data_IF_094665564184
#
_entry.id   IF_094665564184
#
_cell.length_a   1.000
_cell.length_b   1.000
_cell.length_c   1.000
_cell.angle_alpha   90.00
_cell.angle_beta   90.00
_cell.angle_gamma   90.00
#
_symmetry.space_group_name_H-M   'P 1'
#
loop_
_entity.id
_entity.type
_entity.pdbx_description
1 polymer ?
#
# COMPACT_ATOMS: atom_id res chain seq x y z
N UNK A 1 -23.10 17.38 23.07
CA UNK A 1 -21.66 16.40 23.65
C UNK A 1 -21.10 15.28 23.42
N UNK A 2 -22.76 14.45 22.93
CA UNK A 2 -22.70 13.14 22.57
C UNK A 2 -22.30 13.16 20.98
N UNK A 3 -23.03 13.43 19.97
CA UNK A 3 -22.55 13.57 18.71
C UNK A 3 -21.46 14.01 18.30
N UNK A 4 -20.38 14.82 18.69
CA UNK A 4 -19.32 15.18 18.46
C UNK A 4 -18.79 14.33 18.62
N UNK A 5 -18.81 13.31 19.53
CA UNK A 5 -17.92 11.74 19.88
C UNK A 5 -18.04 11.05 19.50
N UNK A 6 -19.49 10.86 18.74
CA UNK A 6 -19.70 10.02 17.71
C UNK A 6 -19.22 9.78 16.07
N UNK A 7 -19.68 11.42 15.88
CA UNK A 7 -18.76 11.84 14.68
C UNK A 7 -17.64 11.66 14.67
N UNK A 8 -16.78 11.94 15.50
CA UNK A 8 -15.54 11.40 15.44
C UNK A 8 -15.05 10.07 15.17
N UNK A 9 -15.85 9.16 15.57
CA UNK A 9 -15.37 7.46 15.88
C UNK A 9 -15.65 7.10 14.83
N UNK A 10 -16.79 7.78 13.96
CA UNK A 10 -17.10 7.23 12.83
C UNK A 10 -16.26 7.87 11.60
N UNK A 11 -15.60 9.10 11.40
CA UNK A 11 -15.13 9.46 10.81
C UNK A 11 -13.32 8.76 10.94
N UNK A 12 -12.87 8.74 12.39
CA UNK A 12 -11.86 7.82 12.67
C UNK A 12 -11.77 6.14 12.19
N UNK A 13 -13.19 5.30 12.16
CA UNK A 13 -13.03 4.47 11.49
C UNK A 13 -13.27 4.56 9.82
N UNK A 14 -13.55 5.16 9.25
CA UNK A 14 -13.46 5.19 7.91
C UNK A 14 -12.29 5.64 7.65
N UNK A 15 -11.45 6.76 7.80
CA UNK A 15 -10.50 6.93 7.76
C UNK A 15 -9.34 5.44 7.75
N UNK A 16 -9.91 5.22 8.72
CA UNK A 16 -8.59 3.95 9.00
C UNK A 16 -8.54 2.51 8.37
N UNK A 17 -10.72 2.44 7.55
CA UNK A 17 -10.61 1.80 6.89
C UNK A 17 -10.40 1.55 5.40
N UNK A 18 -10.14 3.24 5.03
CA UNK A 18 -9.67 3.52 3.57
C UNK A 18 -8.45 3.74 3.17
N UNK A 19 -7.81 4.06 4.66
CA UNK A 19 -5.98 4.02 4.41
C UNK A 19 -5.50 2.36 4.56
N UNK A 20 -6.33 1.94 5.50
CA UNK A 20 -6.44 -0.16 5.33
C UNK A 20 -6.43 -0.51 4.15
N UNK A 21 -7.23 0.25 2.99
CA UNK A 21 -7.85 -0.66 1.54
C UNK A 21 -6.56 -0.21 0.93
N UNK A 22 -5.99 1.01 1.17
CA UNK A 22 -5.10 1.50 0.03
C UNK A 22 -3.84 0.76 0.33
N UNK A 23 -3.30 0.49 1.37
CA UNK A 23 -1.56 0.28 1.90
C UNK A 23 -2.22 -1.07 1.37
N UNK A 24 -3.07 -2.23 1.54
CA UNK A 24 -3.12 -3.64 0.92
C UNK A 24 -3.72 -3.65 -0.28
N UNK A 25 -3.82 -2.25 -1.25
CA UNK A 25 -3.25 -2.82 -2.63
C UNK A 25 -2.32 -2.72 -2.92
N UNK A 26 -1.56 -1.39 -2.71
CA UNK A 26 -0.05 -1.25 -2.69
C UNK A 26 0.88 -2.32 -2.32
N UNK A 27 0.73 -3.17 -1.32
CA UNK A 27 1.69 -4.00 -0.90
C UNK A 27 1.03 -4.91 -1.73
N UNK A 28 -0.04 -6.10 -2.13
CA UNK A 28 -0.03 -6.82 -3.29
C UNK A 28 0.95 -6.13 -4.33
N UNK A 29 0.14 -5.28 -5.37
CA UNK A 29 0.63 -4.80 -6.21
C UNK A 29 2.41 -5.07 -6.26
N UNK A 30 3.44 -4.32 -5.49
CA UNK A 30 4.38 -4.32 -4.71
C UNK A 30 4.84 -5.88 -5.03
N UNK A 31 4.09 -7.19 -4.33
CA UNK A 31 4.23 -8.37 -4.14
C UNK A 31 4.30 -9.12 -5.43
N UNK A 32 3.59 -8.79 -6.36
CA UNK A 32 3.04 -9.40 -8.23
C UNK A 32 3.93 -8.65 -8.84
N UNK A 33 4.91 -7.62 -8.47
CA UNK A 33 5.58 -7.02 -9.77
C UNK A 33 6.88 -7.28 -9.35
N UNK A 34 7.63 -7.88 -7.99
CA UNK A 34 8.59 -8.58 -7.71
C UNK A 34 8.64 -10.03 -8.33
N UNK A 35 7.45 -10.30 -7.70
CA UNK A 35 7.24 -11.93 -8.74
C UNK A 35 7.45 -11.78 -10.11
N UNK A 36 7.26 -10.90 -10.69
CA UNK A 36 7.10 -10.67 -12.46
C UNK A 36 8.39 -10.11 -12.91
N UNK A 37 9.57 -9.82 -12.22
CA UNK A 37 10.82 -9.13 -11.97
C UNK A 37 11.56 -10.40 -11.55
N UNK A 38 11.12 -11.22 -10.81
CA UNK A 38 12.10 -12.95 -10.50
C UNK A 38 12.66 -12.16 -9.40
N UNK A 39 12.18 -11.02 -8.49
CA UNK A 39 12.80 -10.74 -7.02
C UNK A 39 12.09 -12.06 -6.07
N UNK A 40 12.98 -11.55 -4.95
CA UNK A 40 11.77 -12.26 -3.51
C UNK A 40 10.92 -11.03 -3.12
N UNK A 41 9.83 -11.93 -2.70
CA UNK A 41 8.92 -11.17 -2.43
C UNK A 41 9.01 -10.02 -1.19
N UNK A 42 8.72 -9.37 -1.22
CA UNK A 42 8.34 -8.87 0.30
C UNK A 42 7.34 -9.59 1.33
N UNK A 43 7.96 -9.37 2.56
CA UNK A 43 6.81 -9.84 3.22
C UNK A 43 5.80 -8.84 3.70
N UNK A 44 4.07 -9.17 4.02
CA UNK A 44 3.46 -7.97 4.06
C UNK A 44 3.54 -7.75 5.52
N UNK A 45 4.43 -8.43 6.41
CA UNK A 45 4.74 -7.40 7.52
C UNK A 45 5.37 -6.32 7.41
N UNK A 46 6.80 -6.43 6.61
CA UNK A 46 7.83 -5.48 5.83
C UNK A 46 6.77 -4.31 5.68
N UNK A 47 5.81 -4.78 5.16
CA UNK A 47 5.14 -3.62 3.50
C UNK A 47 3.96 -2.84 4.71
N UNK A 48 3.61 -3.62 5.34
CA UNK A 48 2.54 -2.68 6.42
C UNK A 48 3.40 -1.70 7.45
N UNK A 49 4.70 -1.75 7.70
CA UNK A 49 5.80 -0.57 8.31
C UNK A 49 5.66 0.78 7.99
N UNK A 50 5.62 0.49 6.48
CA UNK A 50 5.79 1.57 5.11
C UNK A 50 4.84 2.71 4.89
N UNK A 51 4.78 3.48 5.10
CA UNK A 51 3.89 4.54 4.70
C UNK A 51 3.51 4.44 3.34
N UNK A 52 1.97 5.36 2.88
CA UNK A 52 1.39 5.27 1.61
C UNK A 52 2.28 5.93 0.54
N UNK A 53 2.99 6.65 1.02
CA UNK A 53 4.00 7.35 -0.02
C UNK A 53 5.08 6.31 -0.48
N UNK A 54 5.78 5.20 0.55
CA UNK A 54 7.14 4.61 -0.04
C UNK A 54 6.45 3.40 -0.65
N UNK A 55 5.38 3.25 -0.02
CA UNK A 55 4.71 1.64 -0.75
C UNK A 55 4.20 1.87 -2.44
N UNK A 56 3.96 3.45 -2.48
CA UNK A 56 3.43 3.92 -3.87
C UNK A 56 4.66 4.58 -4.63
N UNK A 57 6.05 4.80 -4.18
CA UNK A 57 7.37 5.07 -4.56
C UNK A 57 7.80 3.45 -4.92
N UNK A 58 7.61 2.69 -4.08
CA UNK A 58 7.95 1.52 -4.62
C UNK A 58 7.49 1.22 -5.62
N UNK A 59 6.10 0.73 -6.10
CA UNK A 59 5.47 0.50 -7.51
C UNK A 59 6.03 1.26 -7.98
N UNK A 60 5.91 2.52 -7.85
CA UNK A 60 6.60 3.18 -9.25
C UNK A 60 7.67 2.44 -9.96
N UNK A 61 8.73 2.54 -9.26
CA UNK A 61 10.32 1.48 -9.11
C UNK A 61 10.08 0.67 -10.16
N UNK A 62 9.26 -0.32 -9.29
CA UNK A 62 9.30 -1.64 -9.91
C UNK A 62 8.42 -1.41 -11.08
N UNK A 63 7.00 -0.50 -11.47
CA UNK A 63 6.81 -0.47 -13.00
C UNK A 63 7.65 -0.33 -13.85
N UNK A 64 8.69 0.83 -13.46
CA UNK A 64 9.69 1.56 -14.39
C UNK A 64 11.08 0.48 -14.72
N UNK A 65 11.34 -0.41 -13.64
CA UNK A 65 11.77 -1.37 -13.87
C UNK A 65 11.95 -2.90 -14.76
N UNK A 66 10.38 -2.95 -14.85
CA UNK A 66 9.38 -4.07 -15.47
C UNK A 66 9.37 -3.43 -17.06
N UNK A 67 9.26 -1.95 -17.44
CA UNK A 67 9.57 -1.95 -18.85
C UNK A 67 10.22 -1.56 -19.32
N UNK A 68 11.72 -1.04 -18.65
CA UNK A 68 13.22 -1.00 -19.00
C UNK A 68 13.58 -2.57 -19.20
N UNK A 69 12.96 -3.51 -18.73
CA UNK A 69 13.34 -5.33 -19.30
C UNK A 69 13.04 -5.51 -20.21
N UNK A 70 11.85 -5.07 -21.08
CA UNK A 70 10.83 -5.29 -22.14
C UNK A 70 10.98 -4.70 -23.41
N UNK A 71 12.45 -3.51 -23.18
CA UNK A 71 12.60 -2.82 -24.19
C UNK A 71 14.22 -3.15 -24.70
#
# INVERSE_FOLDING_TARGET
LDSAREEGREEGREEGREEGWQRGELAGKIQLLQQLLGEESSSTESLRERTIAELTTMVADLQERLRSREA
#
